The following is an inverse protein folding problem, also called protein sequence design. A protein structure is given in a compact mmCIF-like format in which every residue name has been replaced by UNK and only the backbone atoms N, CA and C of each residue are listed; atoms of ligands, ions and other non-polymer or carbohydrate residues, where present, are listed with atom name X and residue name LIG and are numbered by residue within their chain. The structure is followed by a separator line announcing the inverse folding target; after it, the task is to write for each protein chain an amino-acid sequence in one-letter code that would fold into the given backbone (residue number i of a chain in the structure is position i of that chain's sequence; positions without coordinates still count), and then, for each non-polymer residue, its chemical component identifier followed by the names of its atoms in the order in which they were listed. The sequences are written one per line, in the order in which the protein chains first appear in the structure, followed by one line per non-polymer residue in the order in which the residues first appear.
data_IF_212719809252
#
_entry.id   IF_212719809252
#
_cell.length_a   1.000
_cell.length_b   1.000
_cell.length_c   1.000
_cell.angle_alpha   90.00
_cell.angle_beta   90.00
_cell.angle_gamma   90.00
#
_symmetry.space_group_name_H-M   'P 1'
#
loop_
_entity.id
_entity.type
_entity.pdbx_description
1 polymer ?
#
# COMPACT_ATOMS: atom_id res chain seq x y z
N UNK A 1 -0.23 -24.26 1.78
CA UNK A 1 0.72 -22.90 1.13
C UNK A 1 1.03 -22.61 2.51
N UNK A 2 2.29 -22.46 2.89
CA UNK A 2 3.12 -21.91 4.27
C UNK A 2 2.26 -20.58 5.06
N UNK A 3 1.40 -19.68 4.17
CA UNK A 3 0.11 -18.86 4.43
C UNK A 3 -0.69 -19.01 5.30
N UNK A 4 -1.66 -20.76 5.25
CA UNK A 4 -2.85 -21.17 5.28
C UNK A 4 -2.69 -21.21 7.05
N UNK A 5 -1.74 -21.51 7.93
CA UNK A 5 -1.68 -21.92 9.05
C UNK A 5 -1.95 -19.88 9.88
N UNK A 6 -1.64 -18.82 9.18
CA UNK A 6 -1.40 -17.48 9.34
C UNK A 6 -2.97 -17.28 9.21
N UNK A 7 -3.19 -17.93 7.94
CA UNK A 7 -5.25 -16.79 7.49
C UNK A 7 -5.79 -17.73 8.41
N UNK A 8 -5.74 -18.98 8.93
CA UNK A 8 -6.09 -19.82 9.90
C UNK A 8 -6.88 -18.81 10.91
N UNK A 9 -5.29 -18.74 11.83
CA UNK A 9 -5.01 -18.10 12.91
C UNK A 9 -5.51 -16.82 12.76
N UNK A 10 -5.55 -15.59 12.26
CA UNK A 10 -5.59 -14.58 12.20
C UNK A 10 -6.62 -13.54 11.29
N UNK A 11 -6.91 -14.12 10.01
CA UNK A 11 -7.75 -13.40 9.37
C UNK A 11 -8.95 -14.21 9.30
N UNK A 12 -9.52 -15.67 8.91
CA UNK A 12 -10.06 -16.30 9.10
C UNK A 12 -11.65 -16.46 10.26
N UNK A 13 -11.04 -15.77 11.81
CA UNK A 13 -11.70 -15.61 12.44
C UNK A 13 -12.32 -14.14 12.57
N UNK A 14 -11.97 -13.78 11.55
CA UNK A 14 -12.60 -12.16 11.21
C UNK A 14 -13.74 -12.27 10.24
N UNK A 15 -14.16 -13.40 9.77
CA UNK A 15 -14.72 -13.84 8.52
C UNK A 15 -14.19 -13.31 7.25
N UNK A 16 -12.96 -13.13 7.34
CA UNK A 16 -12.36 -13.11 5.67
C UNK A 16 -12.17 -13.72 4.73
N UNK A 17 -12.38 -13.74 3.67
CA UNK A 17 -12.25 -14.51 2.31
C UNK A 17 -11.47 -14.48 1.60
N UNK A 18 -10.36 -15.20 0.62
CA UNK A 18 -9.61 -15.03 0.22
C UNK A 18 -9.67 -15.08 -1.36
N UNK A 19 -9.95 -13.58 -2.07
CA UNK A 19 -10.31 -13.43 -3.61
C UNK A 19 -9.20 -13.90 -4.34
N UNK A 20 -7.22 -14.10 -4.01
CA UNK A 20 -6.30 -14.25 -4.70
C UNK A 20 -6.47 -15.47 -5.84
N UNK A 21 -6.05 -15.29 -6.98
CA UNK A 21 -5.94 -16.31 -8.01
C UNK A 21 -4.21 -15.68 -8.27
N UNK A 22 -3.65 -17.02 -7.98
CA UNK A 22 -1.75 -16.92 -8.80
C UNK A 22 -1.72 -16.30 -9.83
N UNK A 23 -1.25 -15.20 -10.38
CA UNK A 23 -1.10 -15.09 -11.79
C UNK A 23 -1.74 -14.08 -12.11
N UNK A 24 -3.43 -13.73 -11.62
CA UNK A 24 -3.97 -12.52 -11.94
C UNK A 24 -3.15 -11.26 -12.15
N UNK A 25 -3.91 -10.95 -13.52
CA UNK A 25 -3.34 -9.16 -13.83
C UNK A 25 -4.49 -8.41 -13.41
N UNK A 26 -4.54 -7.01 -13.56
CA UNK A 26 -5.20 -6.01 -12.88
C UNK A 26 -6.59 -6.41 -14.46
N UNK A 27 -6.56 -6.79 -15.42
CA UNK A 27 -7.50 -7.04 -16.36
C UNK A 27 -7.97 -8.06 -15.90
N UNK A 28 -7.84 -9.18 -15.41
CA UNK A 28 -8.58 -10.59 -14.77
C UNK A 28 -9.34 -10.17 -13.64
N UNK A 29 -8.62 -9.70 -12.62
CA UNK A 29 -9.69 -8.90 -11.35
C UNK A 29 -10.66 -8.37 -11.94
N UNK A 30 -10.76 -7.18 -12.73
CA UNK A 30 -11.51 -6.43 -13.38
C UNK A 30 -12.55 -7.33 -13.93
N UNK A 31 -12.48 -8.34 -14.80
CA UNK A 31 -13.61 -9.49 -15.28
C UNK A 31 -14.17 -10.56 -14.30
N UNK A 32 -13.54 -10.49 -13.02
CA UNK A 32 -14.28 -11.63 -12.19
C UNK A 32 -15.17 -10.63 -10.98
N UNK A 33 -14.72 -8.81 -11.16
CA UNK A 33 -15.74 -8.10 -10.42
C UNK A 33 -16.98 -7.80 -11.48
N UNK A 34 -16.54 -8.02 -12.46
CA UNK A 34 -17.91 -7.80 -13.68
C UNK A 34 -18.42 -8.85 -13.61
N UNK A 35 -18.21 -10.29 -13.46
CA UNK A 35 -18.57 -11.36 -13.64
C UNK A 35 -19.30 -12.45 -11.88
N UNK A 36 -19.69 -11.34 -10.73
CA UNK A 36 -20.56 -11.35 -9.53
C UNK A 36 -18.98 -11.68 -9.03
N UNK A 37 -17.97 -11.66 -8.45
CA UNK A 37 -17.47 -12.00 -7.42
C UNK A 37 -17.49 -11.14 -6.46
N UNK A 38 -18.43 -10.20 -6.19
CA UNK A 38 -18.63 -9.31 -5.44
C UNK A 38 -19.93 -9.16 -5.06
N UNK A 39 -20.75 -9.35 -5.93
CA UNK A 39 -22.14 -9.43 -5.63
C UNK A 39 -23.14 -10.46 -4.90
N UNK A 40 -23.75 -9.35 -3.79
CA UNK A 40 -24.02 -9.59 -2.67
C UNK A 40 -23.49 -9.60 -1.47
N UNK A 41 -22.71 -9.80 -1.61
CA UNK A 41 -21.29 -8.86 -0.26
C UNK A 41 -21.94 -8.23 0.07
N UNK A 42 -21.41 -7.63 1.71
CA UNK A 42 -21.12 -6.71 2.16
C UNK A 42 -20.15 -6.32 2.99
N UNK A 43 -19.13 -6.51 2.46
CA UNK A 43 -17.98 -6.50 3.43
C UNK A 43 -17.61 -4.90 4.25
N UNK A 44 -16.92 -5.19 5.22
CA UNK A 44 -16.19 -3.56 6.24
C UNK A 44 -14.83 -3.55 5.47
N UNK A 45 -14.25 -4.02 4.67
CA UNK A 45 -12.73 -3.85 4.15
C UNK A 45 -12.68 -4.92 2.85
N UNK A 46 -11.96 -3.80 1.95
CA UNK A 46 -11.41 -5.16 0.94
C UNK A 46 -10.46 -4.52 0.91
N UNK A 47 -9.67 -5.26 0.90
CA UNK A 47 -7.61 -5.59 0.55
C UNK A 47 -7.40 -5.75 -0.66
N UNK A 48 -6.93 -4.93 -1.28
CA UNK A 48 -6.47 -4.75 -2.99
C UNK A 48 -5.13 -4.51 -3.24
N UNK A 49 -4.63 -6.08 -3.61
CA UNK A 49 -2.88 -6.25 -3.76
C UNK A 49 -3.05 -6.65 -5.14
N UNK A 50 -2.96 -6.38 -6.35
CA UNK A 50 -3.18 -6.30 -8.03
C UNK A 50 -2.12 -5.66 -8.65
N UNK A 51 -1.07 -6.01 -9.76
CA UNK A 51 -0.28 -5.14 -10.63
C UNK A 51 1.19 -5.52 -10.88
N UNK A 52 1.38 -6.67 -9.45
CA UNK A 52 2.97 -6.83 -10.03
C UNK A 52 2.70 -8.01 -10.81
N UNK A 53 1.91 -9.16 -11.41
CA UNK A 53 1.86 -9.68 -12.55
C UNK A 53 1.80 -9.29 -13.98
N UNK A 54 1.32 -7.89 -14.12
CA UNK A 54 1.55 -7.09 -14.90
C UNK A 54 2.25 -6.49 -15.67
N UNK A 55 3.94 -6.52 -14.81
CA UNK A 55 5.14 -6.07 -14.70
C UNK A 55 5.96 -6.69 -16.11
N UNK A 56 6.10 -8.30 -16.07
CA UNK A 56 6.61 -9.05 -16.93
C UNK A 56 5.82 -9.08 -18.44
N UNK A 57 4.69 -8.57 -18.78
CA UNK A 57 3.55 -8.46 -19.79
C UNK A 57 3.42 -6.84 -20.66
N UNK A 58 3.54 -5.95 -19.63
CA UNK A 58 3.31 -4.48 -19.87
C UNK A 58 4.79 -4.09 -19.58
N UNK A 59 5.11 -3.21 -21.18
CA UNK A 59 6.02 -2.59 -20.78
C UNK A 59 5.71 -0.96 -20.21
N UNK A 60 4.54 -0.47 -20.19
CA UNK A 60 3.76 1.00 -20.00
C UNK A 60 3.61 1.07 -18.34
N UNK A 61 4.11 0.94 -17.50
CA UNK A 61 3.95 1.58 -16.31
C UNK A 61 2.09 2.34 -15.90
N UNK A 62 1.97 3.13 -16.73
CA UNK A 62 1.04 4.09 -16.74
C UNK A 62 -0.82 2.89 -16.82
N UNK A 63 -0.72 1.95 -18.00
CA UNK A 63 -1.40 0.91 -17.94
C UNK A 63 -1.91 0.12 -16.92
N UNK A 64 -0.67 -0.10 -16.03
CA UNK A 64 -0.78 -0.89 -14.75
C UNK A 64 -1.22 0.21 -13.70
N UNK A 65 -1.03 1.00 -13.72
CA UNK A 65 -1.94 2.48 -12.67
C UNK A 65 -3.41 2.26 -13.24
N UNK A 66 -3.56 2.48 -14.52
CA UNK A 66 -4.78 2.25 -14.87
C UNK A 66 -5.94 1.18 -14.47
N UNK A 67 -4.99 0.07 -14.63
CA UNK A 67 -5.98 -1.20 -14.30
C UNK A 67 -5.82 -1.08 -13.11
N UNK A 68 -5.26 -0.78 -11.49
CA UNK A 68 -5.46 -0.80 -10.36
C UNK A 68 -6.47 0.34 -10.42
N UNK A 69 -6.78 1.34 -10.65
CA UNK A 69 -7.71 2.36 -10.79
C UNK A 69 -9.18 2.14 -11.09
N UNK A 70 -9.00 1.24 -12.03
CA UNK A 70 -10.47 0.91 -12.56
C UNK A 70 -11.23 -0.36 -11.32
N UNK A 71 -9.81 -1.25 -11.15
CA UNK A 71 -10.06 -2.05 -9.83
C UNK A 71 -10.57 -1.45 -8.77
N UNK A 72 -10.17 -0.59 -8.17
CA UNK A 72 -10.85 0.05 -7.08
C UNK A 72 -12.29 0.51 -7.47
N UNK A 73 -12.10 1.39 -8.59
CA UNK A 73 -13.42 1.91 -9.20
C UNK A 73 -14.91 0.99 -8.79
N UNK A 74 -14.39 0.20 -9.32
CA UNK A 74 -15.51 -1.44 -9.61
C UNK A 74 -15.21 -1.82 -8.28
N UNK A 75 -14.51 -2.23 -7.48
CA UNK A 75 -14.88 -2.32 -5.75
C UNK A 75 -15.94 -1.46 -5.35
N UNK A 76 -15.89 0.16 -5.51
CA UNK A 76 -16.50 1.06 -4.58
C UNK A 76 -17.88 0.76 -5.40
N UNK A 77 -17.79 0.48 -6.86
CA UNK A 77 -19.62 0.60 -7.12
C UNK A 77 -19.99 -0.97 -6.80
N UNK A 78 -19.77 -1.87 -6.49
CA UNK A 78 -20.29 -3.12 -6.06
C UNK A 78 -20.71 -3.00 -4.67
N UNK A 79 -19.45 -3.01 -3.91
CA UNK A 79 -19.73 -2.76 -2.75
C UNK A 79 -19.27 -1.52 -1.85
N UNK A 80 -20.49 -0.24 -1.85
CA UNK A 80 -19.95 1.12 -1.88
C UNK A 80 -19.19 1.48 -0.37
N UNK A 81 -20.62 0.31 0.65
CA UNK A 81 -20.29 0.90 2.14
C UNK A 81 -19.09 0.07 2.41
N UNK A 82 -18.13 -0.30 1.45
CA UNK A 82 -16.37 -1.56 2.11
C UNK A 82 -15.17 -0.08 2.49
N UNK A 83 -15.20 -0.22 2.99
CA UNK A 83 -13.37 0.40 2.87
C UNK A 83 -12.61 -0.29 1.97
N UNK A 84 -11.82 0.54 1.88
CA UNK A 84 -10.31 -0.23 0.29
C UNK A 84 -8.92 0.26 1.20
N UNK A 85 -8.73 -0.87 1.34
CA UNK A 85 -7.13 -1.01 1.74
C UNK A 85 -6.28 -1.43 0.60
N UNK A 86 -5.39 -0.27 -0.51
CA UNK A 86 -5.09 -0.27 -1.67
C UNK A 86 -3.13 -0.89 -0.60
N UNK A 87 -3.01 -2.17 -1.25
CA UNK A 87 -1.09 -2.55 -0.75
C UNK A 87 -0.36 -2.34 -1.86
N UNK A 88 0.30 -1.32 -1.98
CA UNK A 88 1.71 -0.83 -2.74
C UNK A 88 2.21 -2.59 -3.32
N UNK A 89 3.18 -2.61 -4.53
CA UNK A 89 3.84 -3.91 -4.91
C UNK A 89 4.95 -4.20 -4.25
N UNK A 90 5.00 -5.38 -3.85
CA UNK A 90 6.50 -5.85 -2.97
C UNK A 90 7.40 -6.21 -4.38
N UNK A 91 8.87 -5.63 -3.83
CA UNK A 91 10.11 -6.16 -4.88
C UNK A 91 9.87 -8.13 -5.04
N UNK A 92 10.37 -8.10 -6.47
CA UNK A 92 10.12 -9.57 -6.71
C UNK A 92 11.62 -9.91 -7.58
N UNK A 93 11.56 -10.94 -7.66
CA UNK A 93 13.51 -11.96 -7.65
C UNK A 93 13.28 -12.34 -8.78
N UNK A 94 12.02 -12.70 -9.54
CA UNK A 94 11.96 -13.38 -10.78
C UNK A 94 12.56 -12.55 -12.14
N UNK A 95 12.65 -11.52 -11.91
CA UNK A 95 12.66 -10.17 -13.21
C UNK A 95 13.98 -10.04 -13.43
N UNK A 96 14.58 -9.88 -14.35
CA UNK A 96 16.07 -9.62 -14.12
C UNK A 96 16.18 -8.46 -15.66
N UNK A 97 17.05 -7.29 -14.67
CA UNK A 97 17.76 -6.94 -14.01
C UNK A 97 16.95 -6.48 -12.84
N UNK A 98 16.92 -7.20 -11.39
CA UNK A 98 16.01 -6.40 -10.78
C UNK A 98 16.05 -5.08 -10.07
N UNK A 99 17.33 -4.44 -10.76
CA UNK A 99 17.23 -2.65 -10.70
C UNK A 99 16.69 -1.73 -11.51
N UNK A 100 15.81 -2.74 -13.02
CA UNK A 100 14.48 -2.15 -13.78
C UNK A 100 13.54 -2.51 -13.38
N UNK A 101 13.07 -4.17 -12.58
CA UNK A 101 11.77 -3.69 -12.32
C UNK A 101 11.27 -2.74 -11.07
N UNK A 102 12.66 -2.75 -10.02
CA UNK A 102 12.48 -2.65 -8.83
C UNK A 102 12.38 -0.77 -9.23
N UNK A 103 12.86 -0.43 -10.49
CA UNK A 103 12.42 1.34 -10.77
C UNK A 103 10.95 1.25 -11.22
N UNK A 104 10.27 0.06 -12.11
CA UNK A 104 9.38 0.24 -12.71
C UNK A 104 7.95 -0.41 -11.67
N UNK A 105 8.53 -0.44 -10.25
CA UNK A 105 7.27 -0.71 -8.99
C UNK A 105 7.42 0.43 -8.70
N UNK A 106 8.49 1.38 -8.49
CA UNK A 106 8.83 2.57 -7.77
C UNK A 106 8.21 3.71 -8.95
N UNK A 107 8.36 3.49 -10.39
CA UNK A 107 7.52 4.23 -11.44
C UNK A 107 5.66 4.04 -11.50
N UNK A 108 5.38 3.00 -11.00
CA UNK A 108 4.02 2.88 -11.11
C UNK A 108 3.50 3.09 -10.20
N UNK A 109 4.34 3.31 -8.80
CA UNK A 109 4.12 3.81 -7.27
C UNK A 109 4.32 5.24 -7.63
N UNK A 110 4.89 5.73 -8.44
CA UNK A 110 5.27 7.26 -8.92
C UNK A 110 4.53 7.54 -10.09
N UNK A 111 3.39 6.97 -10.11
CA UNK A 111 2.69 7.43 -11.64
C UNK A 111 1.48 7.58 -10.79
N UNK A 112 1.01 6.28 -10.10
CA UNK A 112 -0.11 6.65 -8.86
C UNK A 112 0.02 8.02 -8.30
N UNK A 113 1.15 8.78 -8.20
CA UNK A 113 1.58 9.56 -7.49
C UNK A 113 3.36 10.21 -8.89
N UNK A 114 3.47 11.64 -7.94
CA UNK A 114 4.77 12.30 -8.82
C UNK A 114 6.02 11.93 -7.83
N UNK A 115 7.22 11.56 -8.53
CA UNK A 115 8.40 11.52 -8.04
C UNK A 115 9.48 10.54 -7.22
N UNK A 116 10.52 10.43 -7.61
CA UNK A 116 11.40 8.88 -7.24
C UNK A 116 12.34 9.41 -6.19
N UNK A 117 12.48 8.28 -5.22
CA UNK A 117 13.49 7.99 -4.36
C UNK A 117 14.38 6.83 -4.69
N UNK A 118 15.62 7.02 -4.94
CA UNK A 118 16.51 6.01 -5.37
C UNK A 118 16.77 4.54 -4.38
N UNK A 119 16.49 4.03 -4.01
CA UNK A 119 16.84 2.30 -3.26
C UNK A 119 18.29 2.13 -3.38
N UNK A 120 18.83 1.27 -3.76
CA UNK A 120 19.94 0.68 -3.95
C UNK A 120 19.24 -0.60 -4.49
N UNK A 121 19.45 -0.87 -5.55
CA UNK A 121 18.64 -1.68 -6.66
C UNK A 121 19.21 -2.99 -6.87
N UNK A 122 19.69 -3.36 -6.22
CA UNK A 122 20.58 -4.27 -6.42
C UNK A 122 21.06 -5.69 -6.02
N UNK A 123 19.67 -6.32 -4.92
CA UNK A 123 19.49 -7.47 -4.76
C UNK A 123 18.10 -8.00 -4.34
N UNK A 124 17.75 -9.69 -4.08
CA UNK A 124 16.25 -9.90 -3.45
C UNK A 124 17.15 -10.66 -2.59
N UNK A 125 16.72 -10.95 -1.05
CA UNK A 125 16.91 -12.32 -0.32
C UNK A 125 16.14 -13.13 -1.30
N UNK A 126 16.83 -14.16 -1.94
CA UNK A 126 15.63 -15.42 -2.28
C UNK A 126 15.24 -16.30 -1.13
N UNK A 127 16.24 -16.59 0.50
CA UNK A 127 15.60 -17.19 1.00
C UNK A 127 14.27 -17.22 1.73
N UNK A 128 13.81 -16.01 1.31
CA UNK A 128 12.61 -15.52 1.94
C UNK A 128 11.35 -15.86 0.86
N UNK A 129 11.96 -16.38 -0.18
CA UNK A 129 10.85 -16.78 -1.33
C UNK A 129 11.25 -18.17 -1.31
N UNK A 130 9.75 -19.03 -1.79
CA UNK A 130 10.56 -20.55 -2.58
C UNK A 130 11.19 -20.31 -3.48
N UNK A 131 11.55 -21.75 -4.22
CA UNK A 131 12.42 -22.05 -5.19
C UNK A 131 12.29 -20.93 -6.45
N UNK A 132 10.79 -20.23 -6.70
CA UNK A 132 10.45 -19.68 -7.79
C UNK A 132 10.41 -18.23 -7.70
N UNK A 133 11.13 -17.41 -6.64
CA UNK A 133 11.85 -16.08 -6.33
C UNK A 133 11.12 -15.32 -6.31
N UNK A 134 9.21 -15.59 -6.41
CA UNK A 134 8.08 -14.76 -6.31
C UNK A 134 7.21 -14.88 -5.70
N UNK A 135 7.05 -15.97 -4.84
CA UNK A 135 5.99 -16.39 -3.32
C UNK A 135 7.02 -16.58 -2.33
N UNK A 136 6.36 -15.93 -1.38
CA UNK A 136 7.44 -16.02 -0.03
C UNK A 136 7.23 -16.89 0.66
N UNK A 137 8.34 -17.83 1.02
CA UNK A 137 8.13 -19.22 1.96
C UNK A 137 7.66 -18.94 3.61
N UNK A 138 7.29 -19.79 4.21
CA UNK A 138 7.10 -19.71 5.61
C UNK A 138 7.89 -18.30 6.75
N UNK A 139 8.76 -18.25 5.93
CA UNK A 139 9.58 -17.37 6.76
C UNK A 139 9.25 -16.12 6.37
N UNK A 140 9.47 -15.41 4.78
CA UNK A 140 8.99 -14.25 4.22
C UNK A 140 7.75 -14.31 4.47
N UNK A 141 6.50 -15.33 4.75
CA UNK A 141 5.32 -15.04 5.57
C UNK A 141 5.33 -14.43 6.67
N UNK A 142 5.72 -15.05 7.86
CA UNK A 142 5.65 -14.44 9.20
C UNK A 142 6.42 -13.46 9.37
N UNK A 143 7.40 -13.28 8.58
CA UNK A 143 8.12 -12.08 8.84
C UNK A 143 7.51 -10.71 8.25
N UNK A 144 6.73 -10.71 6.72
CA UNK A 144 5.74 -9.93 6.68
C UNK A 144 4.18 -9.78 7.35
N UNK A 145 4.24 -10.41 8.77
CA UNK A 145 3.36 -10.27 9.46
C UNK A 145 3.45 -9.24 10.75
N UNK A 146 4.55 -9.00 11.10
CA UNK A 146 5.03 -8.04 12.23
C UNK A 146 6.35 -7.53 12.14
N UNK A 147 6.03 -6.48 10.53
CA UNK A 147 7.51 -6.30 10.76
C UNK A 147 8.58 -5.44 11.49
N UNK A 148 7.89 -4.16 11.66
CA UNK A 148 8.87 -3.30 12.07
C UNK A 148 8.09 -2.95 13.41
N UNK A 149 9.14 -2.64 14.21
CA UNK A 149 8.96 -2.26 15.69
C UNK A 149 8.63 -0.73 15.42
N UNK A 150 7.48 -0.01 15.83
CA UNK A 150 7.12 1.29 15.65
C UNK A 150 8.90 2.16 16.43
N UNK A 151 8.91 3.16 15.15
CA UNK A 151 10.14 3.69 15.63
C UNK A 151 9.40 5.34 15.53
N UNK A 152 9.66 5.90 17.06
CA UNK A 152 10.03 7.53 16.84
C UNK A 152 11.20 8.06 15.58
N UNK A 153 10.60 9.53 15.18
CA UNK A 153 11.82 10.31 14.84
C UNK A 153 11.99 11.38 15.83
N UNK A 154 13.25 11.60 15.84
CA UNK A 154 13.82 13.30 16.67
C UNK A 154 14.15 13.82 16.09
N UNK A 155 13.51 14.19 14.68
CA UNK A 155 13.64 15.40 13.84
C UNK A 155 12.75 16.60 14.01
N UNK A 156 12.91 17.82 14.65
CA UNK A 156 12.30 18.86 15.27
C UNK A 156 10.74 18.75 13.69
N UNK A 157 11.51 19.19 12.74
CA UNK A 157 10.38 18.93 11.56
C UNK A 157 9.08 17.91 11.40
N UNK A 158 9.67 16.95 11.79
CA UNK A 158 9.14 15.48 11.44
C UNK A 158 7.85 15.27 12.75
N UNK A 159 8.84 15.92 14.18
CA UNK A 159 8.22 15.94 15.64
C UNK A 159 6.70 17.13 15.33
N UNK A 160 6.68 18.24 14.60
CA UNK A 160 6.09 19.50 14.03
C UNK A 160 4.91 19.22 13.29
N UNK A 161 5.60 18.19 12.46
CA UNK A 161 4.15 17.69 11.16
C UNK A 161 3.17 16.60 11.73
N UNK A 162 3.73 15.85 12.38
CA UNK A 162 3.40 15.03 13.72
C UNK A 162 1.95 15.51 14.24
N UNK A 163 2.66 16.85 15.28
CA UNK A 163 1.51 17.50 15.72
C UNK A 163 0.81 18.34 15.09
N UNK A 164 1.45 18.95 13.53
CA UNK A 164 -0.17 19.20 12.86
C UNK A 164 -1.02 18.41 11.89
N UNK A 165 -0.24 16.65 12.18
CA UNK A 165 -1.43 15.89 11.68
C UNK A 165 -2.53 15.95 12.90
N UNK A 166 -1.98 15.34 14.41
CA UNK A 166 -2.95 15.28 14.72
C UNK A 166 -3.87 16.28 15.08
N UNK A 167 -3.71 18.00 15.06
CA UNK A 167 -4.40 19.05 15.19
C UNK A 167 -5.30 18.68 14.25
N UNK A 168 -4.79 18.45 13.25
CA UNK A 168 -6.01 18.62 11.66
C UNK A 168 -7.11 17.13 11.95
N UNK A 169 -6.50 15.69 12.17
CA UNK A 169 -6.77 14.86 12.53
C UNK A 169 -8.27 15.31 13.78
N UNK A 170 -7.73 15.83 14.70
CA UNK A 170 -8.61 16.46 15.96
C UNK A 170 -9.98 17.82 15.99
N UNK A 171 -9.48 18.42 14.83
CA UNK A 171 -10.42 19.62 14.13
C UNK A 171 -11.66 19.19 13.04
N UNK A 172 -10.83 17.83 12.40
CA UNK A 172 -11.77 17.87 10.95
C UNK A 172 -12.18 15.98 11.21
N UNK A 173 -12.08 15.66 12.11
CA UNK A 173 -12.09 14.26 12.32
C UNK A 173 -13.55 13.27 11.82
N UNK A 174 -14.86 14.20 11.64
CA UNK A 174 -15.62 14.08 11.10
C UNK A 174 -16.18 14.14 9.63
N UNK A 175 -15.24 15.41 9.05
CA UNK A 175 -15.43 15.54 8.14
C UNK A 175 -14.42 14.78 7.16
N UNK A 176 -13.52 14.51 7.85
CA UNK A 176 -12.36 13.32 6.82
C UNK A 176 -13.20 11.82 6.48
N UNK A 177 -13.04 11.68 5.61
CA UNK A 177 -13.93 10.44 5.16
C UNK A 177 -12.32 9.60 4.09
N UNK A 178 -11.97 9.95 3.51
CA UNK A 178 -10.65 9.54 3.34
C UNK A 178 -9.09 9.93 3.59
N UNK A 179 -8.30 8.81 4.45
CA UNK A 179 -7.53 9.18 4.86
C UNK A 179 -5.88 8.23 3.79
N UNK A 180 -5.08 9.21 3.02
CA UNK A 180 -3.70 9.14 2.58
C UNK A 180 -2.86 9.25 3.60
N UNK A 181 -2.37 7.80 3.95
CA UNK A 181 -1.06 7.57 4.85
C UNK A 181 -0.06 6.93 4.11
N UNK A 182 1.18 7.66 5.28
CA UNK A 182 2.62 7.43 4.05
C UNK A 182 3.74 8.73 4.15
N UNK A 183 4.42 8.42 3.10
CA UNK A 183 5.71 9.01 3.60
C UNK A 183 5.96 10.16 2.51
N UNK A 184 6.69 10.90 2.05
CA UNK A 184 7.23 12.30 1.19
C UNK A 184 6.23 11.66 -0.24
N UNK A 185 5.84 10.49 -0.42
CA UNK A 185 4.56 10.18 -1.80
C UNK A 185 3.23 11.06 -1.60
N UNK A 186 3.04 10.26 -0.03
CA UNK A 186 1.62 10.89 0.15
C UNK A 186 2.01 12.90 -0.13
N UNK A 187 2.95 13.12 0.81
CA UNK A 187 2.74 14.21 0.81
C UNK A 187 2.95 14.90 -0.66
N UNK A 188 3.21 14.68 -1.35
CA UNK A 188 3.48 16.04 -2.26
C UNK A 188 2.06 15.59 -3.51
N UNK A 189 1.25 15.49 -3.22
CA UNK A 189 -0.26 15.14 -3.22
C UNK A 189 -0.22 16.82 -2.83
N UNK A 190 0.17 17.39 -1.65
CA UNK A 190 -0.07 18.74 -1.07
C UNK A 190 0.59 19.87 -2.19
N UNK A 191 1.49 19.29 -2.99
CA UNK A 191 2.72 19.97 -3.38
C UNK A 191 2.52 19.91 -4.79
N UNK A 192 3.51 18.86 -5.55
CA UNK A 192 2.97 18.77 -7.18
C UNK A 192 1.90 18.55 -7.66
N UNK A 193 1.06 17.44 -6.59
CA UNK A 193 -0.14 16.69 -6.98
C UNK A 193 -1.09 17.60 -6.79
N UNK A 194 -0.88 18.98 -6.29
CA UNK A 194 -2.07 19.30 -5.63
C UNK A 194 -3.11 19.96 -6.69
N UNK A 195 -3.13 20.16 -8.01
CA UNK A 195 -4.11 20.34 -9.29
C UNK A 195 -4.76 19.09 -8.92
N UNK A 196 -4.35 18.07 -8.67
CA UNK A 196 -5.33 16.50 -8.97
C UNK A 196 -6.02 16.39 -7.46
N UNK A 197 -4.87 16.48 -6.84
CA UNK A 197 -6.17 16.57 -5.45
C UNK A 197 -7.28 17.17 -5.42
N UNK A 198 -6.82 18.30 -5.67
CA UNK A 198 -8.24 19.47 -5.61
C UNK A 198 -9.16 19.41 -5.96
N UNK A 199 -9.15 18.52 -7.32
CA UNK A 199 -10.09 18.24 -8.48
C UNK A 199 -10.60 16.87 -7.93
N UNK A 200 -9.94 15.87 -7.54
CA UNK A 200 -10.58 14.94 -7.34
C UNK A 200 -10.50 13.75 -5.41
N UNK A 201 -9.52 14.59 -4.72
CA UNK A 201 -9.76 13.81 -3.51
C UNK A 201 -10.27 15.16 -2.39
N UNK A 202 -9.84 16.08 -2.46
CA UNK A 202 -10.45 17.15 -1.74
C UNK A 202 -11.85 17.49 -1.48
N UNK A 203 -12.07 17.19 -2.88
CA UNK A 203 -14.21 17.62 -2.32
C UNK A 203 -14.70 16.08 -1.62
N UNK A 204 -14.03 15.30 -1.75
CA UNK A 204 -14.42 13.65 -1.15
C UNK A 204 -13.94 13.83 0.64
N UNK A 205 -13.32 14.78 1.03
CA UNK A 205 -13.01 14.80 2.33
C UNK A 205 -11.75 13.86 2.40
N UNK A 206 -11.13 14.09 1.38
CA UNK A 206 -9.63 13.26 1.52
C UNK A 206 -8.59 14.39 2.84
N UNK A 207 -7.79 13.36 3.21
CA UNK A 207 -6.52 14.10 4.37
C UNK A 207 -5.73 13.59 3.66
N UNK A 208 -4.52 13.97 3.99
CA UNK A 208 -3.36 13.92 3.23
C UNK A 208 -1.91 13.86 4.55
N UNK A 209 -1.42 12.86 5.22
CA UNK A 209 -0.66 12.42 6.22
C UNK A 209 0.43 11.69 5.89
N UNK A 210 1.23 12.64 5.08
CA UNK A 210 2.41 12.01 4.43
C UNK A 210 3.73 12.74 4.96
N UNK A 211 4.15 12.70 6.39
CA UNK A 211 5.62 13.19 6.75
C UNK A 211 6.90 12.75 5.67
N UNK A 212 7.51 14.07 5.24
CA UNK A 212 8.83 13.60 4.49
C UNK A 212 9.54 12.26 5.27
N UNK A 213 10.15 11.33 4.49
CA UNK A 213 11.36 10.73 4.76
C UNK A 213 10.64 9.21 5.67
N UNK A 214 9.48 9.17 6.00
CA UNK A 214 8.93 7.90 6.77
C UNK A 214 9.15 6.93 5.93
N UNK A 215 9.60 5.84 6.84
CA UNK A 215 9.60 4.51 6.78
C UNK A 215 8.35 3.54 8.14
N UNK A 216 7.87 2.61 7.34
CA UNK A 216 7.05 1.96 7.89
C UNK A 216 6.86 1.67 9.09
N UNK A 217 8.11 1.79 9.94
CA UNK A 217 7.95 1.94 11.01
C UNK A 217 7.86 3.24 11.91
N UNK A 218 7.80 4.25 11.09
CA UNK A 218 7.27 5.60 11.64
C UNK A 218 5.85 5.74 11.25
N UNK A 219 5.42 5.48 10.42
CA UNK A 219 3.87 5.24 10.16
C UNK A 219 3.27 4.73 11.25
N UNK A 220 3.67 3.39 11.58
CA UNK A 220 3.39 2.53 12.61
C UNK A 220 3.66 2.88 14.43
N UNK A 221 4.26 4.22 14.50
CA UNK A 221 4.49 4.58 15.14
C UNK A 221 3.96 5.98 15.63
N UNK A 222 3.20 6.63 14.27
CA UNK A 222 2.39 8.23 14.27
C UNK A 222 0.80 7.29 14.35
N UNK A 223 0.45 6.56 13.74
CA UNK A 223 -1.09 5.13 14.18
C UNK A 223 -1.00 4.96 15.54
N UNK A 224 0.13 4.81 16.58
CA UNK A 224 0.32 4.30 17.52
C UNK A 224 0.13 5.05 18.48
N UNK A 225 0.08 6.55 17.98
CA UNK A 225 0.20 8.14 18.72
C UNK A 225 -0.90 9.13 18.24
N UNK A 226 -1.29 8.30 17.92
CA UNK A 226 -3.40 8.61 17.70
C UNK A 226 -3.40 9.60 16.02
N UNK A 227 -2.60 9.40 15.47
CA UNK A 227 -2.74 10.15 14.17
C UNK A 227 -3.63 9.35 13.11
N UNK A 228 -4.49 8.72 13.68
CA UNK A 228 -5.96 7.91 12.93
C UNK A 228 -7.06 7.65 14.66
N UNK A 229 -6.54 8.36 15.60
CA UNK A 229 -7.61 8.22 16.79
C UNK A 229 -8.86 8.69 16.68
N UNK A 230 -10.39 8.26 16.78
CA UNK A 230 -11.49 9.04 16.76
C UNK A 230 -12.22 9.64 15.20
N UNK A 231 -11.03 9.03 14.33
CA UNK A 231 -11.66 8.80 12.57
C UNK A 231 -12.35 7.89 12.77
N UNK A 232 -13.61 7.69 11.16
CA UNK A 232 -14.20 6.86 10.68
C UNK A 232 -14.17 7.13 9.28
N UNK A 233 -12.75 6.89 8.84
CA UNK A 233 -12.39 6.98 7.48
C UNK A 233 -13.66 5.88 6.53
N UNK A 234 -13.94 5.91 5.75
CA UNK A 234 -14.32 5.12 4.39
C UNK A 234 -13.17 4.98 3.77
N UNK A 235 -12.76 4.90 3.25
CA UNK A 235 -11.02 4.51 2.51
C UNK A 235 -9.52 5.25 3.47
N UNK A 236 -8.56 4.30 3.25
CA UNK A 236 -7.78 4.59 3.97
C UNK A 236 -6.61 3.80 3.02
N UNK A 237 -6.03 4.47 1.97
CA UNK A 237 -4.55 4.29 1.03
C UNK A 237 -3.27 4.87 1.69
N UNK A 238 -2.98 3.34 2.01
CA UNK A 238 -1.32 3.13 3.21
C UNK A 238 -0.07 3.27 1.58
N UNK A 239 0.34 4.17 1.85
CA UNK A 239 1.86 4.40 1.14
C UNK A 239 3.07 4.17 1.61
N UNK A 240 3.92 3.62 1.87
CA UNK A 240 4.83 3.24 2.39
C UNK A 240 5.73 1.94 2.43
N UNK A 241 7.07 2.27 2.47
CA UNK A 241 8.23 1.46 2.86
C UNK A 241 9.03 2.05 1.34
N UNK A 242 8.68 2.44 0.41
CA UNK A 242 9.95 3.11 -0.52
C UNK A 242 11.49 3.91 0.16
N UNK A 243 11.18 4.48 1.41
CA UNK A 243 12.54 4.73 2.28
C UNK A 243 13.20 3.86 3.00
N UNK A 244 12.36 2.65 3.38
CA UNK A 244 13.28 1.76 3.33
C UNK A 244 14.12 0.92 2.48
N UNK A 245 13.76 0.72 1.55
CA UNK A 245 14.48 0.59 0.35
C UNK A 245 16.12 0.70 0.31
N UNK A 246 16.50 2.49 0.40
CA UNK A 246 18.22 2.81 0.85
C UNK A 246 18.69 2.68 2.11
N UNK A 247 18.10 2.28 3.32
CA UNK A 247 18.25 2.52 4.42
C UNK A 247 18.74 0.93 5.29
N UNK A 248 17.58 0.26 4.54
CA UNK A 248 17.44 -1.05 5.33
C UNK A 248 18.13 -2.40 4.02
N UNK A 249 19.32 -3.22 4.44
CA UNK A 249 19.53 -4.24 3.43
C UNK A 249 18.00 -4.93 3.42
N UNK A 250 18.04 -5.69 1.82
CA UNK A 250 16.82 -6.86 1.91
C UNK A 250 16.46 -7.46 2.98
N UNK A 251 17.75 -7.69 3.28
CA UNK A 251 17.20 -9.11 4.72
C UNK A 251 16.65 -7.88 5.46
N UNK A 252 16.92 -6.38 5.84
CA UNK A 252 16.15 -5.85 6.76
C UNK A 252 14.86 -5.53 6.04
N UNK A 253 14.21 -5.45 5.03
CA UNK A 253 12.90 -5.11 3.96
C UNK A 253 12.18 -5.87 4.42
N UNK A 254 12.58 -7.50 4.61
CA UNK A 254 11.27 -8.51 4.75
C UNK A 254 12.10 -9.46 5.84
N UNK A 255 12.58 -9.19 6.73
CA UNK A 255 12.66 -9.59 8.19
C UNK A 255 11.96 -8.80 8.98
N UNK A 256 11.49 -7.68 8.47
CA UNK A 256 10.52 -6.59 9.13
C UNK A 256 9.20 -7.56 7.81
#
# INVERSE_FOLDING_TARGET
TTGKQIWDAKYAPLGAINYGIGGDRTEHVIWRIDNGELDGLRPQLVVVYIGSNNLPTHSNNSEIVRGVDTVITKIHEKVPSANILLVGFFPRGDMNPVSDLLRRVISISDTLEPMPCSPSLDRINEELYMGDKLHLNLDGSNLAQNPWTPQIRNEQWWLDRHQQILNSTASLGSQIKIVFIGSSLVENWANEGRPVWEANYAPLGAINYGPWRDRTEHVLWRIANGELDGLTPKVVVVYIGSNNVPVNTVDDIVRA
#
